data_IF_414927342566
#
_entry.id   IF_414927342566
#
_cell.length_a   1.000
_cell.length_b   1.000
_cell.length_c   1.000
_cell.angle_alpha   90.00
_cell.angle_beta   90.00
_cell.angle_gamma   90.00
#
_symmetry.space_group_name_H-M   'P 1'
#
loop_
_entity.id
_entity.type
_entity.pdbx_description
1 polymer ?
#
# COMPACT_ATOMS: atom_id res chain seq x y z
N UNK A 1 5.62 36.26 79.47
CA UNK A 1 5.12 36.99 77.95
C UNK A 1 5.82 35.83 76.73
N UNK A 2 4.99 35.12 76.10
CA UNK A 2 4.95 34.26 75.38
C UNK A 2 5.93 34.35 74.14
N UNK A 3 6.70 33.00 74.09
CA UNK A 3 7.57 33.05 72.63
C UNK A 3 6.55 32.46 71.55
N UNK A 4 6.72 32.97 70.23
CA UNK A 4 6.15 32.29 69.39
C UNK A 4 6.96 31.56 68.39
N UNK A 5 6.54 30.30 68.04
CA UNK A 5 7.75 29.58 67.31
C UNK A 5 6.91 29.86 65.89
N UNK A 6 7.74 29.84 64.86
CA UNK A 6 7.58 30.06 63.55
C UNK A 6 7.99 28.67 63.01
N UNK A 7 6.86 27.61 62.53
CA UNK A 7 7.12 26.71 61.80
C UNK A 7 7.26 26.64 60.62
N UNK A 8 8.33 26.50 59.49
CA UNK A 8 7.90 27.25 58.17
C UNK A 8 7.73 25.55 57.61
N UNK A 9 6.87 25.86 56.94
CA UNK A 9 6.11 24.51 55.94
C UNK A 9 6.47 24.48 54.70
N UNK A 10 7.75 23.89 54.68
CA UNK A 10 7.82 23.58 53.15
C UNK A 10 7.35 23.00 51.89
N UNK A 11 6.24 24.11 51.09
CA UNK A 11 5.36 23.11 49.78
C UNK A 11 6.47 22.18 49.13
N UNK A 12 6.54 21.55 48.83
CA UNK A 12 7.70 20.80 48.15
C UNK A 12 6.54 20.14 46.69
N UNK A 13 6.96 21.27 45.28
CA UNK A 13 5.95 21.48 44.16
C UNK A 13 6.92 20.19 43.33
N UNK A 14 6.23 18.55 43.22
CA UNK A 14 6.47 18.13 42.22
C UNK A 14 6.27 18.31 41.08
N UNK A 15 7.16 18.58 40.18
CA UNK A 15 6.84 18.55 38.82
C UNK A 15 7.10 17.76 37.91
N UNK A 16 5.65 17.40 37.76
CA UNK A 16 5.58 16.00 36.93
C UNK A 16 6.21 16.78 34.93
N UNK A 17 7.35 16.18 34.64
CA UNK A 17 7.85 16.21 33.43
C UNK A 17 7.18 15.63 32.51
N UNK A 18 5.49 16.23 31.87
CA UNK A 18 4.64 15.14 30.89
C UNK A 18 5.85 14.96 29.83
N UNK A 19 6.05 13.64 29.56
CA UNK A 19 6.46 13.40 28.32
C UNK A 19 5.46 13.03 27.45
N UNK A 20 6.30 14.14 26.06
CA UNK A 20 4.96 14.52 25.05
C UNK A 20 4.92 13.14 24.67
N UNK A 21 3.42 12.90 24.03
CA UNK A 21 2.47 11.54 24.34
C UNK A 21 3.83 10.84 22.54
N UNK A 22 4.02 9.88 22.41
CA UNK A 22 4.76 9.64 21.47
C UNK A 22 3.65 9.45 19.88
N UNK A 23 3.87 10.51 19.12
CA UNK A 23 2.51 10.59 18.19
C UNK A 23 2.73 9.13 17.00
N UNK A 24 1.72 8.53 16.75
CA UNK A 24 1.77 7.28 16.00
C UNK A 24 2.52 7.20 14.92
N UNK A 25 2.21 8.62 13.93
CA UNK A 25 3.22 8.81 12.80
C UNK A 25 4.37 9.22 12.81
N UNK A 26 4.89 8.84 12.07
CA UNK A 26 6.56 9.71 11.93
C UNK A 26 6.63 9.39 10.10
N UNK A 27 6.76 10.52 9.93
CA UNK A 27 7.39 10.77 8.52
C UNK A 27 8.57 11.36 7.91
N UNK A 28 9.37 10.38 7.34
CA UNK A 28 10.68 10.57 7.06
C UNK A 28 10.84 11.36 5.41
N UNK A 29 11.47 12.62 5.43
CA UNK A 29 11.87 12.93 4.42
C UNK A 29 12.59 11.96 2.94
N UNK A 30 11.68 12.63 1.56
CA UNK A 30 12.76 11.53 0.77
C UNK A 30 14.34 12.25 0.44
N UNK A 31 14.63 11.35 -0.24
CA UNK A 31 16.38 11.49 -0.74
C UNK A 31 16.53 13.09 -2.34
N UNK A 32 15.18 12.90 -2.42
CA UNK A 32 15.10 14.39 -3.48
C UNK A 32 15.02 15.77 -2.76
N UNK A 33 15.23 16.67 -3.22
CA UNK A 33 15.70 18.13 -2.69
C UNK A 33 14.23 18.54 -2.26
N UNK A 34 13.24 18.27 -3.05
CA UNK A 34 11.56 18.93 -2.31
C UNK A 34 10.79 17.90 -1.63
N UNK A 35 10.57 18.72 -0.78
CA UNK A 35 10.08 18.32 0.58
C UNK A 35 8.80 17.14 -0.04
N UNK A 36 9.01 16.11 -0.74
CA UNK A 36 8.12 14.90 -0.47
C UNK A 36 8.16 13.64 0.93
N UNK A 37 7.50 13.42 1.15
CA UNK A 37 7.64 12.54 2.32
C UNK A 37 8.12 11.45 1.43
N UNK A 38 9.11 10.57 1.80
CA UNK A 38 10.15 9.59 1.49
C UNK A 38 9.32 8.23 1.99
N UNK A 39 9.22 8.27 3.60
CA UNK A 39 8.43 7.26 3.94
C UNK A 39 7.42 7.69 5.51
N UNK A 40 5.90 6.83 5.56
CA UNK A 40 5.55 6.73 6.61
C UNK A 40 5.75 5.88 7.39
N UNK A 41 6.08 6.04 8.88
CA UNK A 41 5.88 5.02 9.70
C UNK A 41 4.77 4.95 10.60
N UNK A 42 4.49 3.88 11.10
CA UNK A 42 3.08 3.75 11.82
C UNK A 42 3.21 2.68 13.11
N UNK A 43 2.70 3.34 13.85
CA UNK A 43 2.75 2.24 15.06
C UNK A 43 1.52 1.39 15.01
N UNK A 44 1.43 0.19 15.98
CA UNK A 44 0.48 -0.29 15.73
C UNK A 44 -0.87 0.01 16.17
N UNK A 45 -1.69 0.42 15.66
CA UNK A 45 -2.91 0.85 14.92
C UNK A 45 -3.79 0.55 13.99
N UNK A 46 -5.20 0.38 14.20
CA UNK A 46 -5.95 0.31 13.00
C UNK A 46 -5.85 1.23 11.57
N UNK A 47 -5.76 0.20 10.49
CA UNK A 47 -5.64 0.99 9.43
C UNK A 47 -6.59 0.71 8.44
N UNK A 48 -6.98 1.48 7.68
CA UNK A 48 -8.26 1.73 6.66
C UNK A 48 -7.58 1.53 5.08
N UNK A 49 -7.98 0.49 4.33
CA UNK A 49 -7.68 0.46 3.16
C UNK A 49 -8.69 0.63 2.29
N UNK A 50 -8.62 1.23 1.02
CA UNK A 50 -9.48 1.72 0.18
C UNK A 50 -9.72 0.80 -0.88
N UNK A 51 -10.75 1.09 -2.16
CA UNK A 51 -10.70 0.43 -2.75
C UNK A 51 -10.25 1.56 -4.14
N UNK A 52 -10.13 1.35 -5.25
CA UNK A 52 -9.67 2.76 -6.05
C UNK A 52 -11.01 3.26 -6.50
N UNK A 53 -10.59 4.89 -6.24
CA UNK A 53 -10.95 5.66 -5.94
C UNK A 53 -11.23 6.43 -7.25
N UNK A 54 -12.44 6.65 -7.98
CA UNK A 54 -12.92 7.45 -9.04
C UNK A 54 -13.50 8.83 -9.04
N UNK A 55 -12.90 9.31 -10.14
CA UNK A 55 -13.49 10.85 -9.98
C UNK A 55 -15.22 10.83 -10.15
N UNK A 56 -16.11 9.84 -9.90
CA UNK A 56 -17.17 9.76 -9.67
C UNK A 56 -18.13 10.66 -9.56
N UNK A 57 -19.59 11.03 -9.64
CA UNK A 57 -20.32 11.74 -8.48
C UNK A 57 -21.06 10.73 -7.66
N UNK A 58 -22.35 10.77 -6.89
CA UNK A 58 -22.95 10.08 -6.28
C UNK A 58 -23.89 9.13 -7.22
N UNK A 59 -24.54 9.27 -8.63
CA UNK A 59 -25.06 8.81 -9.40
C UNK A 59 -24.17 8.05 -10.70
N UNK A 60 -22.74 8.01 -10.34
CA UNK A 60 -21.94 6.93 -11.27
C UNK A 60 -21.57 7.78 -12.12
N UNK A 61 -21.59 9.03 -12.73
CA UNK A 61 -21.24 10.01 -13.23
C UNK A 61 -19.87 10.34 -13.37
N UNK A 62 -18.94 10.67 -14.67
CA UNK A 62 -17.94 11.31 -14.23
C UNK A 62 -17.42 12.70 -14.19
N UNK A 63 -16.68 13.51 -13.36
CA UNK A 63 -16.74 14.85 -13.06
C UNK A 63 -15.47 15.43 -13.50
N UNK A 64 -15.85 16.05 -14.17
CA UNK A 64 -14.14 17.28 -14.87
C UNK A 64 -13.87 16.00 -16.06
N UNK A 65 -14.67 15.82 -17.37
CA UNK A 65 -14.22 15.25 -18.24
C UNK A 65 -13.14 16.29 -19.14
N UNK A 66 -12.11 15.77 -19.19
CA UNK A 66 -10.64 16.46 -19.52
C UNK A 66 -9.91 17.30 -19.18
N UNK A 67 -10.67 17.66 -17.58
CA UNK A 67 -9.91 18.68 -16.67
C UNK A 67 -9.89 17.84 -15.75
N UNK A 68 -8.42 17.74 -15.44
CA UNK A 68 -8.10 16.84 -13.97
C UNK A 68 -7.99 17.34 -13.13
N UNK A 69 -7.81 18.72 -12.98
CA UNK A 69 -8.07 19.54 -11.36
C UNK A 69 -9.22 19.35 -11.03
N UNK A 70 -10.38 19.13 -12.06
CA UNK A 70 -11.95 18.70 -11.46
C UNK A 70 -11.77 17.15 -10.99
N UNK A 71 -10.86 16.59 -11.54
CA UNK A 71 -11.35 15.16 -11.54
C UNK A 71 -10.53 14.68 -10.12
N UNK A 72 -9.60 15.51 -9.86
CA UNK A 72 -8.71 15.36 -8.48
C UNK A 72 -9.65 15.88 -7.46
N UNK A 73 -9.82 17.20 -7.36
CA UNK A 73 -10.90 17.45 -6.33
C UNK A 73 -11.92 16.76 -6.16
N UNK A 74 -12.94 16.02 -7.39
CA UNK A 74 -13.85 14.85 -7.00
C UNK A 74 -13.16 13.78 -6.17
N UNK A 75 -12.05 13.41 -6.77
CA UNK A 75 -11.35 12.50 -6.10
C UNK A 75 -10.98 12.27 -4.33
N UNK A 76 -10.86 13.57 -4.14
CA UNK A 76 -10.27 14.04 -2.82
C UNK A 76 -11.96 14.15 -2.03
N UNK A 77 -12.68 14.50 -2.63
CA UNK A 77 -14.36 14.71 -1.98
C UNK A 77 -14.63 13.35 -1.95
N UNK A 78 -14.46 11.78 -2.57
CA UNK A 78 -14.88 10.93 -2.70
C UNK A 78 -13.98 9.85 -1.58
N UNK A 79 -12.66 10.29 -1.41
CA UNK A 79 -11.87 9.48 -0.25
C UNK A 79 -12.38 10.26 1.26
N UNK A 80 -12.80 11.62 1.29
CA UNK A 80 -13.32 12.17 2.54
C UNK A 80 -14.38 11.37 3.12
N UNK A 81 -15.17 11.21 1.93
CA UNK A 81 -16.34 10.32 2.28
C UNK A 81 -16.74 9.00 3.13
N UNK A 82 -15.32 8.39 1.89
CA UNK A 82 -14.58 7.00 2.09
C UNK A 82 -14.38 6.82 3.49
N UNK A 83 -13.00 7.65 3.82
CA UNK A 83 -12.85 7.70 5.13
C UNK A 83 -13.60 8.22 6.14
N UNK A 84 -14.75 8.98 6.34
CA UNK A 84 -15.60 9.08 7.66
C UNK A 84 -16.46 8.02 7.69
N UNK A 85 -16.39 7.06 7.08
CA UNK A 85 -17.08 5.63 7.19
C UNK A 85 -16.03 4.83 8.14
N UNK A 86 -15.00 4.71 7.87
CA UNK A 86 -14.18 4.22 8.53
C UNK A 86 -13.76 5.04 9.98
N UNK A 87 -14.04 5.89 10.19
CA UNK A 87 -13.62 6.86 11.28
C UNK A 87 -11.86 7.30 11.56
N UNK A 88 -12.15 7.65 10.03
CA UNK A 88 -10.73 8.69 9.47
C UNK A 88 -10.84 9.82 9.22
N UNK A 89 -9.74 10.74 8.34
CA UNK A 89 -10.21 11.71 7.93
C UNK A 89 -9.08 12.11 6.90
N UNK A 90 -8.88 13.06 5.67
CA UNK A 90 -8.16 13.23 4.82
C UNK A 90 -6.38 13.30 5.24
N UNK A 91 -6.42 14.03 6.72
CA UNK A 91 -5.12 14.35 7.31
C UNK A 91 -4.27 12.60 7.98
N UNK A 92 -5.21 12.06 8.05
CA UNK A 92 -4.66 10.61 8.48
C UNK A 92 -4.40 9.26 7.53
N UNK A 93 -4.60 9.82 6.12
CA UNK A 93 -4.07 9.17 5.07
C UNK A 93 -2.47 8.84 5.41
N UNK A 94 -1.80 7.86 5.31
CA UNK A 94 -0.40 7.57 5.40
C UNK A 94 -0.12 6.98 3.81
N UNK A 95 -0.66 6.90 3.05
CA UNK A 95 -0.27 6.01 1.70
C UNK A 95 -1.26 6.57 0.44
N UNK A 96 -0.81 7.32 -0.43
CA UNK A 96 -1.40 7.22 -1.60
C UNK A 96 -0.77 6.22 -2.65
N UNK A 97 -2.09 5.45 -3.18
CA UNK A 97 -1.40 5.36 -4.82
C UNK A 97 -2.25 5.45 -5.74
N UNK A 98 -1.56 6.41 -6.54
CA UNK A 98 -2.34 7.21 -7.73
C UNK A 98 -1.91 5.96 -9.27
N UNK A 99 -2.91 6.08 -10.19
CA UNK A 99 -2.91 5.71 -11.29
C UNK A 99 -3.21 7.02 -12.14
N UNK A 100 -2.24 7.56 -12.81
CA UNK A 100 -2.72 8.13 -14.14
C UNK A 100 -2.52 7.78 -15.39
N UNK A 101 -3.29 8.25 -15.79
CA UNK A 101 -3.17 8.17 -18.16
C UNK A 101 -1.76 8.65 -18.55
N UNK A 102 -1.61 9.93 -17.82
CA UNK A 102 -0.23 10.66 -18.34
C UNK A 102 0.78 11.04 -16.95
N UNK A 103 1.76 11.25 -17.80
CA UNK A 103 3.34 11.70 -16.03
C UNK A 103 3.31 12.75 -16.80
N UNK A 104 2.91 13.64 -17.85
CA UNK A 104 2.56 15.21 -17.20
C UNK A 104 1.28 15.49 -16.24
N UNK A 105 0.55 14.69 -15.84
CA UNK A 105 -0.26 15.12 -14.69
C UNK A 105 0.42 15.08 -12.91
N UNK A 106 1.96 14.74 -13.45
CA UNK A 106 2.35 14.10 -12.22
C UNK A 106 2.56 15.64 -11.21
N UNK A 107 3.05 16.80 -12.25
CA UNK A 107 3.35 17.92 -10.91
C UNK A 107 1.85 18.60 -10.44
N UNK A 108 0.85 18.40 -11.44
CA UNK A 108 -0.62 19.01 -10.68
C UNK A 108 -0.99 18.32 -9.32
N UNK A 109 -1.05 17.03 -9.88
CA UNK A 109 -1.35 16.01 -8.25
C UNK A 109 -0.47 16.48 -7.09
N UNK A 110 0.47 16.39 -7.24
CA UNK A 110 1.86 16.64 -6.34
C UNK A 110 1.29 18.39 -5.75
N UNK A 111 1.14 19.10 -6.08
CA UNK A 111 0.30 20.54 -6.20
C UNK A 111 -0.91 20.04 -5.05
N UNK A 112 -2.08 19.46 -5.64
CA UNK A 112 -2.80 19.30 -4.47
C UNK A 112 -3.15 18.77 -3.26
N UNK A 113 -2.28 17.42 -3.85
CA UNK A 113 -1.53 16.43 -2.27
C UNK A 113 -1.02 17.57 -0.94
N UNK A 114 0.13 18.76 -2.03
CA UNK A 114 0.55 19.86 -0.63
C UNK A 114 -0.49 20.44 -0.09
N UNK A 115 -1.56 20.79 -0.68
CA UNK A 115 -2.52 21.80 -0.42
C UNK A 115 -3.24 20.93 0.45
N UNK A 116 -3.71 19.83 0.57
CA UNK A 116 -4.64 18.52 1.42
C UNK A 116 -3.87 18.60 2.42
N UNK A 117 -2.84 18.76 2.76
CA UNK A 117 -1.41 18.60 3.93
C UNK A 117 -0.74 19.57 4.71
N UNK A 118 -0.84 19.10 5.74
CA UNK A 118 0.05 20.09 6.44
C UNK A 118 1.68 19.90 6.10
N UNK A 119 2.44 20.41 6.37
CA UNK A 119 3.96 20.62 5.95
C UNK A 119 4.46 19.98 6.54
N UNK A 120 5.32 19.04 5.82
CA UNK A 120 5.77 17.49 5.84
C UNK A 120 4.91 16.60 6.73
N UNK A 121 3.88 16.42 6.62
CA UNK A 121 2.35 15.54 6.86
C UNK A 121 1.90 15.10 5.58
N UNK A 122 2.44 15.23 4.88
CA UNK A 122 2.07 14.36 3.23
C UNK A 122 2.39 13.34 3.62
N UNK A 123 1.64 12.34 2.86
CA UNK A 123 1.47 10.74 3.26
C UNK A 123 2.53 10.99 1.80
N UNK A 124 3.43 9.20 2.26
CA UNK A 124 4.17 8.52 1.27
C UNK A 124 3.15 8.38 -0.39
N UNK A 125 3.58 8.44 -1.37
CA UNK A 125 3.07 8.54 -2.48
C UNK A 125 3.38 7.75 -3.75
N UNK A 126 2.73 7.17 -4.31
CA UNK A 126 3.41 6.48 -5.55
C UNK A 126 2.20 6.79 -6.76
N UNK A 127 2.89 7.03 -8.10
CA UNK A 127 2.27 6.75 -8.61
C UNK A 127 2.86 5.65 -10.03
N UNK A 128 1.51 5.41 -10.98
CA UNK A 128 1.65 4.03 -12.24
C UNK A 128 1.20 5.42 -13.12
N UNK A 129 1.78 4.95 -14.38
CA UNK A 129 0.88 5.68 -15.36
C UNK A 129 0.26 4.23 -16.22
N UNK A 130 -0.47 4.59 -16.88
CA UNK A 130 -1.58 3.46 -17.57
C UNK A 130 -2.80 3.69 -17.93
N UNK A 131 -3.71 2.73 -18.88
CA UNK A 131 -4.96 3.07 -19.21
C UNK A 131 -5.50 2.67 -17.36
N UNK A 132 -6.75 3.40 -17.77
CA UNK A 132 -7.87 3.33 -15.81
C UNK A 132 -9.18 2.67 -16.79
N UNK A 133 -10.20 1.82 -15.89
CA UNK A 133 -11.64 0.81 -16.05
C UNK A 133 -12.41 1.51 -16.59
N UNK A 134 -12.45 3.15 -16.48
CA UNK A 134 -13.33 4.37 -16.94
C UNK A 134 -13.05 5.29 -18.16
N UNK A 135 -13.80 5.64 -19.23
CA UNK A 135 -13.36 6.16 -20.02
C UNK A 135 -13.57 7.79 -19.56
N UNK A 136 -12.50 8.39 -19.84
CA UNK A 136 -12.48 9.92 -19.90
C UNK A 136 -11.65 10.19 -18.34
N UNK A 137 -11.42 9.13 -17.49
CA UNK A 137 -10.92 8.87 -16.33
C UNK A 137 -9.27 9.52 -16.43
N UNK A 138 -9.06 10.61 -16.00
CA UNK A 138 -7.58 10.87 -16.22
C UNK A 138 -6.41 10.07 -15.06
N UNK A 139 -7.40 10.25 -13.79
CA UNK A 139 -6.61 9.75 -12.44
C UNK A 139 -7.65 9.39 -11.75
N UNK A 140 -6.60 7.98 -10.92
CA UNK A 140 -7.85 7.58 -9.47
C UNK A 140 -7.04 7.41 -8.99
N UNK A 141 -7.17 6.90 -6.91
CA UNK A 141 -6.57 6.86 -6.58
C UNK A 141 -7.19 5.90 -5.20
N UNK A 142 -5.70 5.01 -4.96
CA UNK A 142 -6.34 4.31 -3.74
C UNK A 142 -5.68 4.82 -2.18
N UNK A 143 -5.81 4.67 -0.64
CA UNK A 143 -5.80 5.17 -0.13
C UNK A 143 -5.88 4.36 0.98
N UNK A 144 -4.51 4.12 2.25
CA UNK A 144 -4.35 3.61 3.30
C UNK A 144 -3.95 4.59 4.66
N UNK A 145 -5.06 4.64 5.19
CA UNK A 145 -5.29 5.83 6.39
C UNK A 145 -5.26 5.08 7.63
N UNK A 146 -4.59 5.89 8.84
CA UNK A 146 -5.58 5.70 10.29
C UNK A 146 -6.63 5.73 10.01
N UNK A 147 -7.14 4.79 11.24
CA UNK A 147 -8.60 5.03 11.76
C UNK A 147 -8.83 4.29 13.06
N UNK A 148 -9.95 5.33 13.63
CA UNK A 148 -10.14 4.91 14.68
C UNK A 148 -11.93 4.02 14.84
N UNK A 149 -11.47 3.35 14.30
CA UNK A 149 -12.64 1.87 14.30
C UNK A 149 -11.88 0.64 15.10
N UNK A 150 -12.43 0.66 16.39
CA UNK A 150 -12.17 -0.29 17.36
C UNK A 150 -12.19 -1.98 17.16
N UNK A 151 -12.85 -2.33 16.16
CA UNK A 151 -12.98 -3.74 16.28
C UNK A 151 -11.60 -5.03 16.18
N UNK A 152 -11.64 -5.52 17.18
CA UNK A 152 -10.68 -6.50 16.93
C UNK A 152 -10.36 -7.24 15.80
N UNK A 153 -11.62 -7.62 14.70
CA UNK A 153 -11.61 -8.21 13.25
C UNK A 153 -11.55 -7.02 12.35
N UNK A 154 -11.90 -7.46 11.45
CA UNK A 154 -11.60 -6.82 9.91
C UNK A 154 -13.84 -6.66 9.64
N UNK A 155 -13.35 -5.23 9.67
CA UNK A 155 -14.73 -4.37 9.24
C UNK A 155 -14.91 -3.52 8.04
N UNK A 156 -15.64 -4.01 6.93
CA UNK A 156 -15.89 -3.97 5.05
C UNK A 156 -17.21 -2.96 5.50
N UNK A 157 -16.63 -2.04 5.04
CA UNK A 157 -17.31 -0.74 4.35
C UNK A 157 -17.54 -0.92 2.56
N UNK A 158 -18.83 -0.09 2.18
CA UNK A 158 -18.53 -0.19 0.48
C UNK A 158 -17.46 -0.08 -0.53
N UNK A 159 -16.61 0.53 0.00
CA UNK A 159 -15.46 1.07 -0.59
C UNK A 159 -13.79 1.09 0.18
N UNK A 160 -14.23 0.76 1.47
CA UNK A 160 -13.17 0.50 2.53
C UNK A 160 -12.97 -0.79 3.42
N UNK A 161 -12.35 -1.09 3.86
CA UNK A 161 -11.93 -2.32 4.53
C UNK A 161 -10.90 -1.84 6.11
N UNK A 162 -11.29 -2.09 7.63
CA UNK A 162 -10.09 -1.55 8.25
C UNK A 162 -10.06 -3.08 8.92
N UNK A 163 -8.00 -2.88 8.83
CA UNK A 163 -7.49 -3.96 9.31
C UNK A 163 -6.93 -3.73 11.00
N UNK A 164 -7.64 -4.64 11.73
CA UNK A 164 -7.46 -3.91 13.26
C UNK A 164 -6.29 -4.17 13.12
N UNK A 165 -5.78 -3.63 14.72
CA UNK A 165 -4.39 -3.57 15.15
C UNK A 165 -4.12 -5.26 15.84
N UNK A 166 -3.47 -5.34 15.12
CA UNK A 166 -2.73 -6.70 15.10
C UNK A 166 -1.32 -7.40 14.25
N UNK A 167 -1.35 -8.60 13.41
CA UNK A 167 -0.49 -9.31 12.27
C UNK A 167 -1.32 -8.88 11.39
N UNK A 168 -0.90 -8.95 10.33
CA UNK A 168 -0.91 -8.80 8.70
C UNK A 168 -0.28 -9.53 8.04
N UNK A 169 -1.43 -10.14 7.23
CA UNK A 169 -0.16 -11.12 6.34
C UNK A 169 -0.58 -10.42 4.60
N UNK A 170 0.49 -10.45 3.99
CA UNK A 170 0.55 -10.21 2.41
C UNK A 170 0.47 -11.38 1.92
N UNK A 171 -0.14 -11.77 0.71
CA UNK A 171 0.03 -12.76 -0.33
C UNK A 171 0.50 -12.19 -1.64
N UNK A 172 1.19 -12.81 -2.41
CA UNK A 172 2.07 -12.63 -3.50
C UNK A 172 0.63 -12.51 -4.63
N UNK A 173 0.91 -12.17 -5.54
CA UNK A 173 0.68 -12.44 -6.66
C UNK A 173 0.12 -13.80 -7.23
N UNK A 174 -0.97 -13.96 -7.42
CA UNK A 174 -0.81 -15.52 -8.15
C UNK A 174 -2.22 -15.25 -9.29
N UNK A 175 -1.84 -16.09 -10.39
CA UNK A 175 -2.76 -16.13 -11.65
C UNK A 175 -3.08 -17.51 -12.26
N UNK A 176 -4.51 -17.88 -12.50
CA UNK A 176 -4.60 -19.07 -13.35
C UNK A 176 -4.68 -19.21 -14.30
N UNK A 177 -4.76 -19.79 -15.15
CA UNK A 177 -4.70 -19.68 -16.57
C UNK A 177 -6.40 -20.17 -17.06
N UNK A 178 -7.02 -19.77 -17.87
CA UNK A 178 -7.95 -19.94 -18.66
C UNK A 178 -8.84 -18.14 -19.02
N UNK A 179 -9.80 -18.24 -19.61
CA UNK A 179 -10.44 -17.09 -19.89
C UNK A 179 -10.61 -16.10 -18.12
N UNK A 180 -10.74 -14.68 -18.73
CA UNK A 180 -10.90 -14.12 -17.36
C UNK A 180 -11.95 -14.36 -16.43
N UNK A 181 -12.69 -14.29 -16.52
CA UNK A 181 -14.02 -14.96 -15.40
C UNK A 181 -13.56 -16.34 -14.53
N UNK A 182 -13.28 -17.41 -15.38
CA UNK A 182 -12.42 -19.12 -15.01
C UNK A 182 -11.13 -18.27 -14.37
N UNK A 183 -10.44 -17.52 -15.33
CA UNK A 183 -8.92 -17.16 -14.60
C UNK A 183 -9.32 -16.60 -12.74
N UNK A 184 -10.16 -15.54 -12.70
CA UNK A 184 -10.48 -15.05 -11.87
C UNK A 184 -11.26 -15.59 -10.67
N UNK A 185 -12.25 -16.55 -11.05
CA UNK A 185 -12.92 -17.65 -9.80
C UNK A 185 -11.58 -18.50 -8.86
N UNK A 186 -10.73 -19.42 -10.29
CA UNK A 186 -9.54 -20.02 -9.76
C UNK A 186 -8.81 -19.21 -9.22
N UNK A 187 -8.42 -18.30 -9.52
CA UNK A 187 -6.99 -17.65 -8.61
C UNK A 187 -7.46 -17.07 -7.50
N UNK A 188 -8.73 -16.88 -7.28
CA UNK A 188 -9.50 -16.11 -5.89
C UNK A 188 -9.39 -17.34 -4.67
N UNK A 189 -9.82 -18.94 -5.70
CA UNK A 189 -10.03 -20.09 -4.65
C UNK A 189 -8.00 -20.29 -4.21
N UNK A 190 -7.31 -20.21 -5.61
CA UNK A 190 -5.78 -20.44 -4.70
C UNK A 190 -5.10 -19.84 -3.54
N UNK A 191 -5.94 -18.33 -3.71
CA UNK A 191 -5.63 -17.45 -2.64
C UNK A 191 -6.35 -18.13 -1.50
N UNK A 192 -7.62 -18.23 -1.22
CA UNK A 192 -8.11 -19.03 -0.18
C UNK A 192 -7.69 -19.93 0.32
N UNK A 193 -7.25 -21.04 -0.53
CA UNK A 193 -6.56 -22.02 -0.14
C UNK A 193 -5.43 -21.83 0.68
N UNK A 194 -4.66 -20.64 0.03
CA UNK A 194 -3.12 -20.02 0.92
C UNK A 194 -3.87 -19.55 2.16
N UNK A 195 -4.90 -18.89 2.25
CA UNK A 195 -5.18 -18.50 3.50
C UNK A 195 -5.24 -19.46 4.59
N UNK A 196 -6.20 -20.72 3.82
CA UNK A 196 -6.68 -21.72 5.26
C UNK A 196 -4.94 -22.58 5.42
N UNK A 197 -4.01 -22.40 5.01
CA UNK A 197 -2.83 -23.06 4.94
C UNK A 197 -2.42 -22.24 6.26
N UNK A 198 -2.82 -20.94 6.37
CA UNK A 198 -2.26 -20.12 7.71
C UNK A 198 -3.38 -20.14 9.01
N UNK A 199 -4.22 -20.79 8.26
CA UNK A 199 -5.58 -21.09 9.22
C UNK A 199 -6.51 -19.47 9.88
N UNK A 200 -6.48 -19.05 8.24
CA UNK A 200 -7.02 -17.91 7.89
C UNK A 200 -8.42 -18.47 6.93
N UNK A 201 -9.73 -17.22 6.97
CA UNK A 201 -10.50 -18.04 5.55
C UNK A 201 -10.94 -16.07 5.36
N UNK A 202 -11.74 -16.37 4.52
CA UNK A 202 -12.54 -15.21 3.76
C UNK A 202 -12.65 -14.02 4.51
N UNK A 203 -12.83 -13.70 5.92
CA UNK A 203 -13.45 -13.04 6.73
C UNK A 203 -12.17 -12.50 6.95
N UNK A 204 -11.04 -12.73 6.85
CA UNK A 204 -9.94 -11.96 7.43
C UNK A 204 -9.57 -11.05 6.45
N UNK A 205 -9.72 -11.05 5.04
CA UNK A 205 -8.99 -10.42 3.69
C UNK A 205 -9.95 -8.70 3.82
N UNK A 206 -8.32 -7.71 3.95
CA UNK A 206 -8.73 -6.65 4.02
C UNK A 206 -9.23 -6.33 2.75
N UNK A 207 -7.88 -6.46 1.99
CA UNK A 207 -8.35 -5.60 0.46
C UNK A 207 -7.53 -6.63 -0.43
N UNK A 208 -8.38 -6.55 -1.65
CA UNK A 208 -8.09 -6.91 -2.89
C UNK A 208 -7.54 -6.48 -3.95
N UNK A 209 -6.47 -6.91 -4.60
CA UNK A 209 -5.61 -5.81 -5.58
C UNK A 209 -5.59 -7.18 -7.32
N UNK A 210 -6.10 -6.38 -8.37
CA UNK A 210 -6.26 -7.27 -9.49
C UNK A 210 -5.69 -6.53 -10.95
N UNK A 211 -4.28 -7.33 -10.62
CA UNK A 211 -4.20 -6.21 -12.35
C UNK A 211 -4.87 -7.21 -13.30
N UNK A 212 -5.48 -6.34 -14.30
CA UNK A 212 -6.36 -6.58 -15.41
C UNK A 212 -5.69 -6.55 -16.74
N UNK A 213 -5.81 -7.26 -17.74
CA UNK A 213 -5.99 -7.09 -19.02
C UNK A 213 -7.38 -7.75 -19.89
N UNK A 214 -8.02 -6.94 -20.67
CA UNK A 214 -7.64 -5.40 -20.89
C UNK A 214 -8.12 -4.76 -19.64
N UNK A 215 -7.87 -3.63 -19.10
CA UNK A 215 -8.33 -2.87 -18.18
C UNK A 215 -9.79 -2.39 -18.03
N UNK A 216 -10.46 -2.48 -19.33
CA UNK A 216 -11.83 -2.17 -19.60
C UNK A 216 -12.84 -3.48 -18.94
N UNK A 217 -12.10 -4.43 -18.69
CA UNK A 217 -12.96 -5.49 -18.93
C UNK A 217 -12.77 -5.92 -16.79
N UNK A 218 -12.46 -4.62 -16.17
CA UNK A 218 -12.95 -4.88 -14.64
C UNK A 218 -13.76 -5.73 -13.81
N UNK A 219 -15.08 -5.41 -14.74
CA UNK A 219 -16.59 -5.53 -14.31
C UNK A 219 -16.27 -7.28 -14.33
N UNK A 220 -15.71 -7.77 -15.21
CA UNK A 220 -15.86 -9.36 -15.49
C UNK A 220 -15.27 -9.62 -14.20
N UNK A 221 -14.22 -9.08 -13.88
CA UNK A 221 -13.28 -9.64 -12.47
C UNK A 221 -14.14 -8.92 -11.54
N UNK A 222 -14.80 -8.21 -11.29
CA UNK A 222 -15.12 -7.98 -10.06
C UNK A 222 -17.07 -8.83 -9.90
N UNK A 223 -17.15 -8.86 -11.07
CA UNK A 223 -18.41 -9.85 -10.92
C UNK A 223 -17.86 -11.09 -10.22
N UNK A 224 -17.23 -11.96 -10.13
CA UNK A 224 -16.00 -13.22 -10.05
C UNK A 224 -15.65 -12.88 -7.92
N UNK A 225 -15.04 -11.75 -7.99
CA UNK A 225 -14.85 -11.18 -6.59
C UNK A 225 -15.89 -11.60 -6.07
N UNK A 226 -16.67 -10.82 -6.53
CA UNK A 226 -18.50 -10.47 -6.01
C UNK A 226 -19.01 -12.07 -5.02
N UNK A 227 -19.24 -12.82 -6.68
CA UNK A 227 -19.71 -13.94 -6.25
C UNK A 227 -18.65 -14.96 -5.23
N UNK A 228 -17.23 -14.98 -5.27
CA UNK A 228 -16.61 -15.69 -4.08
C UNK A 228 -16.53 -14.92 -2.79
N UNK A 229 -17.46 -13.88 -2.11
CA UNK A 229 -17.52 -13.04 -1.43
C UNK A 229 -18.95 -13.26 -0.90
N UNK A 230 -19.85 -13.74 -1.88
CA UNK A 230 -21.27 -14.71 -1.34
C UNK A 230 -21.58 -14.95 -0.14
N UNK A 231 -22.42 -14.01 0.96
CA UNK A 231 -22.68 -13.94 1.83
C UNK A 231 -22.36 -13.33 3.07
N UNK A 232 -21.17 -12.77 2.22
CA UNK A 232 -20.51 -11.72 3.06
C UNK A 232 -19.78 -10.02 2.46
N UNK A 233 -19.81 -8.89 3.40
CA UNK A 233 -19.47 -7.92 2.85
C UNK A 233 -18.54 -8.07 1.56
N UNK A 234 -18.62 -7.55 0.57
CA UNK A 234 -17.13 -7.59 -0.28
C UNK A 234 -15.80 -6.50 0.48
N UNK A 235 -14.17 -6.97 0.31
CA UNK A 235 -13.77 -6.27 0.52
C UNK A 235 -13.38 -5.26 -0.12
N UNK A 236 -12.74 -4.01 -0.35
CA UNK A 236 -12.52 -3.37 -1.05
C UNK A 236 -11.52 -3.71 -1.80
N UNK A 237 -11.74 -3.44 -3.78
CA UNK A 237 -11.12 -4.20 -4.65
C UNK A 237 -10.34 -2.39 -5.57
N UNK A 238 -8.87 -2.87 -5.61
CA UNK A 238 -8.11 -2.25 -6.30
C UNK A 238 -7.65 -2.95 -7.66
N UNK A 239 -8.39 -2.30 -8.73
CA UNK A 239 -8.05 -2.67 -10.38
C UNK A 239 -6.75 -1.97 -10.76
N UNK A 240 -6.19 -2.61 -11.67
CA UNK A 240 -4.94 -1.93 -11.91
C UNK A 240 -4.63 -2.48 -13.82
N UNK A 241 -4.94 -1.63 -14.59
CA UNK A 241 -4.32 -1.66 -16.14
C UNK A 241 -2.98 -2.19 -16.05
N UNK A 242 -2.58 -3.66 -17.05
CA UNK A 242 -1.39 -4.11 -17.14
C UNK A 242 -1.61 -4.33 -18.97
N UNK A 243 -0.10 -4.98 -19.47
CA UNK A 243 0.03 -4.99 -20.37
C UNK A 243 0.34 -6.32 -20.50
N UNK A 244 0.44 -7.03 -20.01
CA UNK A 244 0.44 -8.99 -20.04
C UNK A 244 -0.51 -9.28 -20.75
N UNK A 245 -0.53 -9.94 -21.20
CA UNK A 245 -1.72 -10.78 -22.06
C UNK A 245 -1.84 -12.14 -21.45
N UNK A 246 -1.11 -12.93 -20.77
CA UNK A 246 -0.80 -13.91 -20.06
C UNK A 246 0.02 -13.93 -18.93
N UNK A 247 -0.40 -14.07 -17.90
CA UNK A 247 -1.96 -13.92 -17.33
C UNK A 247 -2.84 -12.61 -17.69
N UNK A 248 -3.87 -13.21 -17.51
CA UNK A 248 -5.12 -11.59 -18.07
C UNK A 248 -5.57 -10.97 -16.50
N UNK A 249 -5.42 -11.97 -15.40
CA UNK A 249 -5.59 -11.19 -14.55
C UNK A 249 -4.35 -12.25 -13.66
N UNK A 250 -4.16 -11.01 -12.45
CA UNK A 250 -2.82 -11.79 -11.24
C UNK A 250 -3.68 -10.60 -10.40
N UNK A 251 -3.73 -11.68 -8.81
CA UNK A 251 -4.51 -10.84 -7.70
C UNK A 251 -3.50 -11.52 -6.64
N UNK A 252 -3.43 -10.44 -6.10
CA UNK A 252 -2.84 -10.50 -4.50
C UNK A 252 -3.97 -10.07 -3.43
N UNK A 253 -3.18 -10.46 -2.23
CA UNK A 253 -4.56 -9.85 -0.66
C UNK A 253 -3.57 -9.27 -0.01
N UNK A 254 -4.58 -8.76 0.70
CA UNK A 254 -3.95 -8.26 2.25
C UNK A 254 -4.98 -8.72 3.14
N UNK A 255 -4.86 -9.65 4.06
CA UNK A 255 -5.51 -9.98 5.15
C UNK A 255 -4.95 -9.87 6.93
N UNK A 256 -6.10 -9.96 7.45
CA UNK A 256 -5.84 -9.45 8.88
C UNK A 256 -5.03 -11.06 9.29
N UNK A 257 -4.06 -10.80 10.17
CA UNK A 257 -3.67 -12.27 11.09
C UNK A 257 -3.50 -12.02 12.61
N UNK A 258 -4.05 -12.83 13.25
CA UNK A 258 -3.17 -12.69 14.63
C UNK A 258 -1.82 -12.44 15.21
N UNK A 259 -1.10 -11.44 15.93
CA UNK A 259 -0.09 -11.28 16.38
C UNK A 259 0.69 -12.56 16.55
N UNK A 260 1.98 -12.70 16.35
CA UNK A 260 2.29 -13.62 16.64
C UNK A 260 3.49 -13.37 17.70
N UNK A 261 4.07 -14.09 18.57
CA UNK A 261 4.70 -13.82 19.81
C UNK A 261 6.16 -13.90 19.76
N UNK A 262 7.35 -14.46 18.54
CA UNK A 262 8.59 -15.02 18.61
C UNK A 262 9.31 -13.40 17.80
N UNK A 263 8.78 -13.63 16.60
CA UNK A 263 9.62 -12.64 15.49
C UNK A 263 8.58 -11.50 14.88
N UNK A 264 9.03 -10.26 14.96
CA UNK A 264 8.38 -9.24 13.98
C UNK A 264 8.13 -9.71 12.62
N UNK A 265 8.25 -10.19 11.69
CA UNK A 265 8.00 -10.57 10.30
C UNK A 265 8.65 -12.10 9.87
N UNK A 266 8.01 -12.42 9.34
CA UNK A 266 7.99 -13.72 8.86
C UNK A 266 7.54 -14.25 7.21
N UNK A 267 8.18 -15.23 6.65
CA UNK A 267 8.54 -15.06 5.61
C UNK A 267 8.41 -16.72 4.62
N UNK A 268 6.97 -16.82 4.53
CA UNK A 268 6.27 -18.43 4.59
C UNK A 268 5.78 -18.80 3.04
N UNK A 269 6.19 -19.91 2.75
CA UNK A 269 6.07 -20.66 1.53
C UNK A 269 5.26 -21.71 1.55
N UNK A 270 3.70 -21.81 1.18
CA UNK A 270 2.85 -22.75 1.60
C UNK A 270 3.71 -24.48 1.05
N UNK A 271 3.56 -25.58 2.01
CA UNK A 271 3.96 -26.93 1.58
C UNK A 271 3.87 -27.18 0.44
N UNK A 272 4.73 -27.92 -0.63
CA UNK A 272 4.70 -28.05 -1.92
C UNK A 272 5.79 -27.25 -2.66
N UNK A 273 5.64 -25.51 -2.26
CA UNK A 273 5.85 -24.27 -3.18
C UNK A 273 7.30 -24.57 -2.37
N UNK A 274 8.02 -24.15 -4.10
CA UNK A 274 9.23 -24.34 -3.92
C UNK A 274 9.60 -23.18 -3.70
N UNK A 275 10.45 -22.65 -2.95
CA UNK A 275 10.95 -20.95 -2.42
C UNK A 275 10.96 -20.23 -3.29
N UNK A 276 11.47 -18.92 -3.81
CA UNK A 276 12.14 -18.14 -5.07
C UNK A 276 13.14 -17.36 -3.95
N UNK A 277 14.22 -16.78 -4.65
CA UNK A 277 15.41 -16.26 -3.89
C UNK A 277 15.01 -15.15 -3.73
N UNK A 278 14.19 -14.15 -4.40
CA UNK A 278 13.45 -12.90 -4.92
C UNK A 278 11.70 -12.55 -4.61
N UNK A 279 11.60 -13.60 -3.95
CA UNK A 279 10.01 -13.09 -3.36
C UNK A 279 9.56 -14.07 -2.80
N UNK A 280 9.01 -14.42 -1.72
CA UNK A 280 7.95 -14.82 -0.72
C UNK A 280 6.78 -15.32 -1.05
N UNK A 281 6.16 -16.38 -0.86
CA UNK A 281 4.91 -16.85 -1.27
C UNK A 281 3.25 -15.84 -0.57
N UNK A 282 4.13 -15.80 0.51
CA UNK A 282 3.07 -14.71 1.96
C UNK A 282 4.24 -14.94 2.86
N UNK A 283 3.79 -13.27 3.17
CA UNK A 283 4.99 -12.65 4.09
C UNK A 283 3.67 -12.35 5.48
N UNK A 284 4.23 -12.31 6.57
CA UNK A 284 3.01 -11.87 7.65
C UNK A 284 4.27 -11.32 8.70
N UNK A 285 3.31 -10.05 9.07
CA UNK A 285 3.65 -9.08 10.00
C UNK A 285 2.98 -9.21 11.07
N UNK A 286 4.35 -9.86 12.36
CA UNK A 286 3.50 -9.86 13.42
C UNK A 286 3.13 -8.84 14.84
N UNK A 287 4.22 -7.88 14.56
CA UNK A 287 4.79 -7.15 15.34
C UNK A 287 5.31 -6.47 15.02
N UNK A 288 6.07 -5.03 15.37
CA UNK A 288 6.79 -3.83 14.77
C UNK A 288 5.80 -2.87 14.48
N UNK A 289 6.45 -1.43 13.81
CA UNK A 289 5.93 -0.28 13.25
C UNK A 289 5.95 -0.62 11.81
N UNK A 290 4.83 -0.49 11.19
CA UNK A 290 4.47 -0.31 9.28
C UNK A 290 5.14 0.64 8.57
N UNK A 291 6.39 0.61 7.67
CA UNK A 291 6.64 1.11 6.68
C UNK A 291 6.18 1.36 5.88
N UNK A 292 5.39 2.67 5.30
CA UNK A 292 5.03 2.76 3.80
C UNK A 292 5.80 4.05 3.14
N UNK A 293 6.51 3.02 2.12
CA UNK A 293 7.34 4.02 1.25
C UNK A 293 6.28 4.84 0.36
N UNK A 294 7.14 6.44 0.08
CA UNK A 294 6.64 6.36 -1.10
C UNK A 294 7.24 6.11 -2.76
N UNK A 295 7.42 6.07 -3.99
CA UNK A 295 7.25 5.15 -4.36
C UNK A 295 8.89 5.40 -5.47
N UNK A 296 9.79 4.53 -5.31
CA UNK A 296 11.17 4.75 -5.88
C UNK A 296 10.86 4.50 -7.29
N UNK A 297 11.55 5.66 -8.12
CA UNK A 297 11.58 5.54 -9.58
C UNK A 297 13.17 5.18 -9.41
N UNK A 298 13.48 4.74 -11.16
CA UNK A 298 14.77 4.54 -11.05
C UNK A 298 15.36 5.40 -11.98
N UNK A 299 16.57 5.80 -11.63
CA UNK A 299 17.14 7.27 -12.29
C UNK A 299 18.39 6.89 -13.23
N UNK A 300 18.33 7.81 -14.03
CA UNK A 300 19.56 7.82 -15.03
C UNK A 300 19.15 7.12 -16.94
N UNK A 301 20.03 7.30 -17.46
CA UNK A 301 19.45 7.14 -18.49
C UNK A 301 19.52 5.48 -19.45
N UNK A 302 19.96 4.48 -18.83
CA UNK A 302 20.41 3.40 -18.69
C UNK A 302 19.77 2.10 -17.82
N UNK A 303 19.13 1.47 -18.34
CA UNK A 303 18.41 0.34 -17.37
C UNK A 303 18.73 -0.18 -16.27
N UNK A 304 20.75 -0.29 -16.41
CA UNK A 304 21.55 -0.74 -15.04
C UNK A 304 21.00 -0.01 -14.21
N UNK A 305 21.79 1.27 -14.58
CA UNK A 305 21.61 2.43 -13.49
C UNK A 305 20.27 2.97 -12.92
N UNK A 306 19.41 2.88 -14.23
CA UNK A 306 17.77 2.48 -13.02
C UNK A 306 17.40 1.33 -12.13
N UNK A 307 17.98 0.45 -12.57
CA UNK A 307 17.58 -1.05 -11.51
C UNK A 307 18.61 -0.46 -10.03
N UNK A 308 20.10 -0.33 -10.21
CA UNK A 308 20.91 0.29 -9.29
C UNK A 308 20.40 1.23 -8.43
N UNK A 309 20.16 2.40 -8.96
CA UNK A 309 19.67 3.23 -8.04
C UNK A 309 18.40 3.24 -7.06
N UNK A 310 17.30 2.39 -7.95
CA UNK A 310 16.15 2.40 -6.98
C UNK A 310 16.32 1.45 -5.91
N UNK A 311 17.38 -0.02 -6.38
CA UNK A 311 17.74 -0.29 -4.76
C UNK A 311 18.32 -0.04 -3.93
N UNK A 312 19.79 0.96 -4.43
CA UNK A 312 20.31 1.63 -3.53
C UNK A 312 19.37 2.86 -2.59
N UNK A 313 18.34 3.34 -3.19
CA UNK A 313 17.23 4.26 -2.54
C UNK A 313 16.69 3.50 -1.78
N UNK A 314 15.87 2.09 -2.24
CA UNK A 314 15.07 1.23 -1.06
C UNK A 314 16.19 1.15 0.22
N UNK A 315 17.61 0.86 -0.09
CA UNK A 315 18.30 0.08 0.85
C UNK A 315 18.76 1.80 1.93
N UNK A 316 18.75 2.78 1.05
CA UNK A 316 19.18 3.80 2.23
C UNK A 316 17.41 4.17 2.66
N UNK A 317 16.50 4.56 2.26
CA UNK A 317 15.12 4.44 2.67
C UNK A 317 14.70 3.66 3.63
N UNK A 318 15.42 2.36 4.03
CA UNK A 318 14.88 1.26 4.75
C UNK A 318 15.91 1.54 5.98
N UNK A 319 17.05 1.63 5.72
CA UNK A 319 18.05 2.47 6.64
C UNK A 319 17.24 3.80 7.42
N UNK A 320 17.14 4.96 7.23
CA UNK A 320 16.93 6.13 7.66
C UNK A 320 15.44 5.92 8.17
N UNK A 321 14.89 5.07 7.94
CA UNK A 321 13.38 4.45 8.47
C UNK A 321 14.14 3.42 10.13
N UNK A 322 15.02 3.20 10.09
CA UNK A 322 15.39 2.70 11.20
C UNK A 322 15.50 0.64 11.12
N UNK A 323 15.53 0.30 9.81
CA UNK A 323 15.03 -0.77 9.63
C UNK A 323 15.93 -1.23 8.42
N UNK A 324 16.10 -2.07 7.36
CA UNK A 324 16.85 -2.72 6.92
C UNK A 324 15.96 -3.77 5.42
N UNK A 325 16.80 -4.24 4.15
CA UNK A 325 16.58 -5.35 3.62
C UNK A 325 16.02 -6.37 3.95
N UNK A 326 16.26 -7.32 5.10
CA UNK A 326 15.66 -7.96 5.90
C UNK A 326 14.52 -7.81 6.90
N UNK A 327 13.74 -6.77 6.12
CA UNK A 327 12.58 -6.36 7.27
C UNK A 327 11.34 -6.16 6.02
N UNK A 328 11.85 -6.11 4.58
CA UNK A 328 10.67 -5.99 3.44
C UNK A 328 9.37 -7.03 3.33
N UNK A 329 8.04 -6.49 3.91
CA UNK A 329 7.32 -7.30 3.62
C UNK A 329 6.70 -7.61 2.19
N UNK A 330 5.92 -6.56 1.72
CA UNK A 330 5.34 -6.42 0.21
C UNK A 330 5.75 -5.52 -0.18
N UNK A 331 6.34 -5.99 -1.87
CA UNK A 331 6.56 -5.05 -2.45
C UNK A 331 5.44 -5.55 -4.16
N UNK A 332 5.45 -4.26 -4.62
CA UNK A 332 4.48 -4.12 -6.02
C UNK A 332 5.94 -3.40 -6.98
N UNK A 333 6.07 -4.74 -7.84
CA UNK A 333 7.21 -3.85 -8.97
C UNK A 333 6.50 -3.48 -10.24
N UNK A 334 6.80 -2.30 -10.86
CA UNK A 334 6.41 -2.07 -11.96
C UNK A 334 7.33 -1.81 -13.13
N UNK A 335 7.46 -2.76 -14.49
CA UNK A 335 8.36 -2.48 -15.36
C UNK A 335 7.47 -2.26 -16.65
N UNK A 336 8.40 -1.09 -17.69
CA UNK A 336 7.97 -0.86 -18.65
C UNK A 336 8.10 -1.67 -19.85
N UNK A 337 8.67 -3.34 -19.89
CA UNK A 337 9.67 -3.98 -20.54
C UNK A 337 9.49 -5.92 -20.18
N UNK A 338 9.99 -7.01 -21.34
CA UNK A 338 9.86 -7.79 -20.85
C UNK A 338 11.66 -7.88 -20.21
N UNK A 339 12.82 -7.14 -20.82
CA UNK A 339 14.33 -6.76 -20.68
C UNK A 339 14.25 -6.41 -19.04
N UNK A 340 13.94 -5.41 -19.26
CA UNK A 340 14.06 -5.26 -17.16
C UNK A 340 13.56 -6.12 -16.42
N UNK A 341 12.01 -5.95 -16.55
CA UNK A 341 11.37 -7.52 -16.15
C UNK A 341 12.28 -8.82 -15.63
N UNK A 342 13.42 -8.88 -16.60
CA UNK A 342 14.75 -10.17 -16.30
C UNK A 342 15.54 -9.55 -15.51
N UNK A 343 15.96 -8.33 -15.82
CA UNK A 343 16.82 -7.89 -15.31
C UNK A 343 16.81 -7.49 -14.09
N UNK A 344 15.54 -7.05 -13.25
CA UNK A 344 15.01 -7.06 -12.19
C UNK A 344 15.22 -8.10 -11.14
N UNK A 345 14.72 -9.46 -12.11
CA UNK A 345 14.92 -11.57 -11.50
C UNK A 345 16.77 -10.83 -10.89
N UNK A 346 17.31 -10.48 -11.67
CA UNK A 346 18.85 -10.53 -11.34
C UNK A 346 19.40 -9.71 -10.43
N UNK A 347 18.57 -8.44 -10.33
CA UNK A 347 19.95 -7.72 -9.56
C UNK A 347 19.17 -8.00 -8.19
N UNK A 348 17.39 -8.31 -7.69
CA UNK A 348 17.00 -8.64 -6.95
C UNK A 348 18.17 -9.83 -6.39
N UNK A 349 18.66 -10.63 -6.75
CA UNK A 349 19.45 -12.09 -6.10
C UNK A 349 20.92 -10.98 -5.39
N UNK A 350 20.85 -9.94 -5.75
CA UNK A 350 22.17 -8.70 -5.23
C UNK A 350 22.05 -8.56 -4.19
N UNK A 351 21.02 -8.27 -3.76
CA UNK A 351 20.10 -7.29 -2.95
C UNK A 351 19.64 -8.17 -1.35
N UNK A 352 18.60 -9.07 -1.87
CA UNK A 352 17.81 -9.78 -1.25
C UNK A 352 18.21 -10.97 -0.62
N UNK A 353 18.51 -11.11 1.21
CA UNK A 353 18.45 -12.43 1.40
C UNK A 353 17.34 -13.32 1.19
N UNK A 354 18.05 -14.83 0.27
CA UNK A 354 16.90 -15.41 -0.14
C UNK A 354 16.21 -16.17 0.57
N UNK A 355 16.14 -15.77 2.04
CA UNK A 355 15.31 -16.24 3.15
C UNK A 355 14.43 -15.06 3.46
N UNK A 356 14.80 -14.65 3.33
CA UNK A 356 13.67 -13.29 3.46
C UNK A 356 13.00 -12.14 2.88
N UNK A 357 13.13 -12.45 1.36
CA UNK A 357 12.43 -11.79 0.10
C UNK A 357 11.03 -11.31 0.59
N UNK A 358 10.49 -10.27 0.33
CA UNK A 358 9.26 -9.57 0.25
C UNK A 358 8.20 -10.64 -0.42
N UNK A 359 6.85 -10.15 -0.03
CA UNK A 359 5.74 -11.00 -1.04
C UNK A 359 5.49 -9.84 -1.79
N UNK A 360 5.57 -10.24 -2.93
CA UNK A 360 5.65 -9.53 -4.22
C UNK A 360 4.64 -9.54 -5.28
N UNK A 361 4.22 -8.92 -6.28
CA UNK A 361 3.40 -8.73 -7.21
C UNK A 361 4.29 -8.03 -8.80
N UNK A 362 3.96 -8.05 -9.93
CA UNK A 362 5.07 -7.53 -10.60
C UNK A 362 4.09 -7.13 -12.11
N UNK A 363 3.90 -5.75 -12.17
CA UNK A 363 2.98 -6.01 -13.21
C UNK A 363 3.78 -5.00 -14.23
N UNK A 364 3.64 -5.50 -15.66
CA UNK A 364 4.28 -4.75 -17.03
C UNK A 364 3.30 -3.63 -17.27
N UNK A 365 3.98 -2.32 -17.27
CA UNK A 365 3.08 -1.24 -17.97
C UNK A 365 3.82 -0.72 -19.34
N UNK A 366 3.43 0.01 -19.73
CA UNK A 366 3.75 1.08 -20.74
C UNK A 366 4.97 2.01 -20.24
N UNK A 367 4.34 2.53 -19.51
CA UNK A 367 5.49 3.66 -18.22
C UNK A 367 4.92 3.07 -17.11
N UNK A 368 6.17 3.41 -16.09
CA UNK A 368 6.27 2.93 -14.92
C UNK A 368 6.18 4.44 -13.72
N UNK A 369 6.18 5.34 -14.00
CA UNK A 369 6.47 6.49 -13.43
C UNK A 369 7.48 7.82 -14.46
N UNK A 370 7.25 8.85 -13.49
CA UNK A 370 7.83 10.36 -14.20
C UNK A 370 9.60 9.92 -14.67
N UNK A 371 9.93 10.80 -15.70
CA UNK A 371 11.04 11.02 -16.06
C UNK A 371 11.86 9.95 -16.59
N UNK A 372 10.57 9.08 -17.61
CA UNK A 372 11.49 8.13 -18.59
C UNK A 372 11.59 6.78 -17.45
N UNK A 373 11.55 6.77 -16.04
CA UNK A 373 11.53 5.66 -15.52
C UNK A 373 11.13 4.75 -15.91
N UNK A 374 11.79 2.94 -16.27
CA UNK A 374 11.58 2.13 -16.67
C UNK A 374 10.99 0.76 -15.48
N UNK A 375 11.48 1.51 -14.20
CA UNK A 375 10.86 0.97 -12.99
C UNK A 375 10.60 1.78 -11.75
N UNK A 376 9.18 0.78 -11.21
CA UNK A 376 8.64 1.62 -10.25
C UNK A 376 8.97 0.24 -8.79
N UNK A 377 9.21 0.49 -8.03
CA UNK A 377 9.35 -0.55 -7.11
C UNK A 377 8.26 0.49 -5.23
N UNK A 378 7.51 0.02 -5.24
CA UNK A 378 6.78 0.48 -4.07
C UNK A 378 6.43 -0.90 -3.24
N UNK A 379 7.10 0.07 -2.08
CA UNK A 379 7.35 -1.09 -0.69
C UNK A 379 6.24 -1.41 1.15
N UNK A 380 6.11 -2.01 1.46
CA UNK A 380 6.04 -2.16 3.03
C UNK A 380 7.10 -2.81 3.54
N UNK A 381 7.25 -1.98 4.39
CA UNK A 381 8.44 -2.57 5.30
C UNK A 381 8.40 -2.93 6.94
N UNK A 382 8.72 -3.42 7.97
CA UNK A 382 8.75 -3.07 8.93
C UNK A 382 10.02 -2.47 9.93
N UNK A 383 9.89 -1.71 10.75
CA UNK A 383 10.94 -1.01 11.45
C UNK A 383 10.35 -2.07 12.93
N UNK A 384 11.52 -3.44 13.11
CA UNK A 384 11.24 -4.37 14.51
C UNK A 384 11.06 -3.76 15.86
#
# INVERSE_FOLDING_TARGET
MKKTTLLLSGLLLAVYTLCPAQSILRYVPGNAPESSTGAVIVDATPLAHTSLILPLNNEGKLIGKDDALLQINQIFRNLSKTLESVRAKNKDIIKLNISITSTALVPLVKEQIAKQFAKGKAPAVSFITGRLQHPGVLLAMDAVAVSAETSGKVVRFPQAAVLPKGGVVFISGMAADGRLPEATANTMQQLLATLQFLGLNKEHIVQVRAFVHPVDSTGLVEKEVKAFFSGSPMPPVVYTGWESKNPLVEIELIAASPAGNKVSIEYINPAGVKPSPVYSKVVRINHGKKIYLSGLYGQGNDMQTQLQTVFEGLKSMMKQCGSDLEHLAKALYYVSSPEISNSLTDIRKNYYNPKRPPAATKGLLSETGPGGSQILVDMIGVQP
#
